data_IF_368595974502
#
_entry.id   IF_368595974502
#
_cell.length_a   1.000
_cell.length_b   1.000
_cell.length_c   1.000
_cell.angle_alpha   90.00
_cell.angle_beta   90.00
_cell.angle_gamma   90.00
#
_symmetry.space_group_name_H-M   'P 1'
#
loop_
_entity.id
_entity.type
_entity.pdbx_description
1 polymer ?
#
# COMPACT_ATOMS: atom_id res chain seq x y z
N UNK A 1 18.18 -35.58 -14.05
CA UNK A 1 17.33 -37.03 -13.65
C UNK A 1 17.39 -36.02 -12.18
N UNK A 2 16.68 -35.33 -11.54
CA UNK A 2 16.32 -34.94 -10.14
C UNK A 2 16.39 -36.32 -8.86
N UNK A 3 17.36 -36.21 -8.01
CA UNK A 3 17.12 -37.43 -7.15
C UNK A 3 15.69 -37.80 -6.67
N UNK A 4 15.73 -38.59 -6.32
CA UNK A 4 14.08 -39.58 -6.00
C UNK A 4 14.53 -38.92 -4.83
N UNK A 5 13.21 -38.10 -3.68
CA UNK A 5 13.78 -37.90 -2.49
C UNK A 5 13.55 -39.29 -1.65
N UNK A 6 15.13 -39.25 -0.94
CA UNK A 6 14.93 -40.46 0.13
C UNK A 6 13.70 -40.97 1.23
N UNK A 7 12.86 -39.48 1.07
CA UNK A 7 11.89 -40.00 2.59
C UNK A 7 11.09 -38.93 1.67
N UNK A 8 9.52 -40.06 1.64
CA UNK A 8 8.26 -39.46 1.38
C UNK A 8 7.22 -39.44 2.70
N UNK A 9 6.35 -38.38 2.71
CA UNK A 9 5.31 -38.74 3.86
C UNK A 9 3.87 -38.56 3.02
N UNK A 10 2.60 -39.02 3.54
CA UNK A 10 1.35 -39.27 2.96
C UNK A 10 0.76 -38.19 3.90
N UNK A 11 0.28 -37.25 2.85
CA UNK A 11 -0.30 -36.27 3.49
C UNK A 11 -2.18 -36.37 2.36
N UNK A 12 -3.17 -36.93 3.33
CA UNK A 12 -4.25 -37.27 2.45
C UNK A 12 -3.58 -38.38 1.52
N UNK A 13 -3.92 -38.11 0.12
CA UNK A 13 -3.26 -39.38 -0.82
C UNK A 13 -2.15 -38.80 -1.70
N UNK A 14 -1.46 -37.69 -1.36
CA UNK A 14 -0.50 -37.11 -1.96
C UNK A 14 0.68 -38.06 -1.21
N UNK A 15 1.59 -38.01 -1.86
CA UNK A 15 3.32 -38.07 -1.32
C UNK A 15 4.00 -36.83 -1.36
N UNK A 16 4.56 -36.26 -0.18
CA UNK A 16 4.94 -35.12 -0.01
C UNK A 16 6.31 -35.09 0.26
N UNK A 17 7.59 -35.01 -0.61
CA UNK A 17 9.23 -35.37 -0.40
C UNK A 17 9.76 -34.70 1.05
N UNK A 18 9.96 -35.32 1.76
CA UNK A 18 10.26 -34.26 3.39
C UNK A 18 11.99 -33.86 2.62
N UNK A 19 11.77 -32.41 3.13
CA UNK A 19 13.20 -31.48 2.98
C UNK A 19 14.29 -32.56 3.18
N UNK A 20 15.62 -31.88 2.51
CA UNK A 20 16.94 -32.48 3.37
C UNK A 20 17.17 -32.41 4.69
N UNK A 21 17.74 -33.34 5.82
CA UNK A 21 17.82 -33.14 6.88
C UNK A 21 16.72 -33.12 7.82
N UNK A 22 15.28 -33.17 7.47
CA UNK A 22 13.88 -33.47 8.24
C UNK A 22 13.52 -34.56 8.21
N UNK A 23 13.25 -35.13 9.29
CA UNK A 23 12.96 -36.51 9.57
C UNK A 23 11.56 -36.82 9.56
N UNK A 24 10.78 -37.68 9.36
CA UNK A 24 9.59 -37.73 9.75
C UNK A 24 8.88 -37.75 11.15
N UNK A 25 9.87 -38.16 11.91
CA UNK A 25 9.35 -37.56 13.34
C UNK A 25 9.38 -35.81 13.89
N UNK A 26 10.74 -35.49 13.51
CA UNK A 26 10.39 -34.29 13.16
C UNK A 26 9.35 -33.22 12.58
N UNK A 27 8.72 -33.95 11.26
CA UNK A 27 7.91 -33.50 11.05
C UNK A 27 6.43 -33.75 11.82
N UNK A 28 6.29 -34.76 12.23
CA UNK A 28 4.99 -35.23 13.37
C UNK A 28 4.73 -34.08 14.41
N UNK A 29 5.91 -34.43 15.07
CA UNK A 29 6.24 -33.58 15.79
C UNK A 29 6.33 -31.85 16.08
N UNK A 30 6.57 -30.97 14.84
CA UNK A 30 6.62 -29.85 14.23
C UNK A 30 5.09 -29.96 14.00
N UNK A 31 4.30 -30.62 13.17
CA UNK A 31 2.78 -30.63 12.97
C UNK A 31 1.77 -30.34 14.24
N UNK A 32 2.02 -31.46 15.38
CA UNK A 32 0.95 -31.05 16.76
C UNK A 32 1.99 -30.10 17.54
N UNK A 33 3.03 -29.47 17.67
CA UNK A 33 3.55 -28.85 19.13
C UNK A 33 3.26 -27.56 18.31
N UNK A 34 3.41 -27.40 17.27
CA UNK A 34 3.55 -25.92 16.76
C UNK A 34 2.42 -25.20 15.63
N UNK A 35 2.37 -26.27 14.36
CA UNK A 35 2.03 -25.56 13.12
C UNK A 35 0.45 -25.67 13.35
N UNK A 36 -0.26 -27.30 13.76
CA UNK A 36 -1.87 -26.61 13.81
C UNK A 36 -1.80 -25.97 15.50
N UNK A 37 -1.30 -25.77 16.33
CA UNK A 37 -1.64 -24.47 17.17
C UNK A 37 -1.58 -23.46 16.55
N UNK A 38 -0.49 -22.92 16.00
CA UNK A 38 -0.75 -21.31 15.08
C UNK A 38 -1.50 -21.49 14.00
N UNK A 39 -2.02 -22.56 13.65
CA UNK A 39 -3.39 -22.11 12.86
C UNK A 39 -4.53 -21.43 13.80
N UNK A 40 -4.74 -22.64 14.81
CA UNK A 40 -5.77 -22.51 15.77
C UNK A 40 -5.92 -20.74 16.31
N UNK A 41 -4.73 -20.62 16.68
CA UNK A 41 -4.58 -18.83 17.03
C UNK A 41 -4.68 -17.78 15.85
N UNK A 42 -4.16 -17.80 14.84
CA UNK A 42 -4.25 -17.31 13.95
C UNK A 42 -6.03 -17.22 13.32
N UNK A 43 -6.65 -18.34 13.15
CA UNK A 43 -8.05 -18.12 12.96
C UNK A 43 -9.02 -17.45 13.94
N UNK A 44 -8.30 -17.98 15.66
CA UNK A 44 -9.45 -17.58 16.76
C UNK A 44 -9.26 -15.60 16.17
N UNK A 45 -7.54 -15.38 16.31
CA UNK A 45 -7.85 -13.87 16.14
C UNK A 45 -8.65 -13.55 14.68
N UNK A 46 -8.26 -14.32 13.22
CA UNK A 46 -8.97 -13.92 12.62
C UNK A 46 -10.43 -13.89 12.47
N UNK A 47 -11.42 -14.56 13.13
CA UNK A 47 -12.40 -14.99 13.40
C UNK A 47 -13.10 -13.58 14.61
N UNK A 48 -12.38 -13.39 15.09
CA UNK A 48 -12.82 -12.31 16.14
C UNK A 48 -12.83 -11.08 16.02
N UNK A 49 -11.88 -10.73 14.66
CA UNK A 49 -11.17 -9.09 14.19
C UNK A 49 -12.70 -8.87 12.86
N UNK A 50 -12.41 -9.96 12.13
CA UNK A 50 -13.48 -10.15 11.44
C UNK A 50 -15.20 -9.76 12.01
N UNK A 51 -15.27 -9.95 13.22
CA UNK A 51 -16.48 -10.05 13.62
C UNK A 51 -16.95 -8.47 13.98
N UNK A 52 -15.80 -7.32 14.25
CA UNK A 52 -15.66 -6.05 14.07
C UNK A 52 -14.96 -5.20 12.85
N UNK A 53 -14.67 -5.71 11.83
CA UNK A 53 -14.44 -4.85 10.55
C UNK A 53 -15.29 -4.20 9.75
N UNK A 54 -15.24 -3.00 10.10
CA UNK A 54 -16.38 -2.32 9.98
C UNK A 54 -15.86 -0.77 8.97
N UNK A 55 -16.39 -0.04 8.41
CA UNK A 55 -15.59 0.62 7.74
C UNK A 55 -15.28 1.57 8.61
N UNK A 56 -14.23 2.65 8.00
CA UNK A 56 -13.94 4.02 8.89
C UNK A 56 -15.07 5.00 9.17
N UNK A 57 -15.84 5.01 8.04
CA UNK A 57 -17.24 5.63 8.77
C UNK A 57 -17.78 5.49 9.45
N UNK A 58 -18.56 4.04 9.42
CA UNK A 58 -19.28 3.60 10.33
C UNK A 58 -18.67 3.28 11.87
N UNK A 59 -17.23 3.22 12.36
CA UNK A 59 -16.79 3.20 13.38
C UNK A 59 -16.66 4.58 13.93
N UNK A 60 -16.51 5.64 13.07
CA UNK A 60 -16.36 7.09 13.58
C UNK A 60 -18.10 7.77 13.91
N UNK A 61 -19.20 6.70 13.68
CA UNK A 61 -20.24 7.67 13.89
C UNK A 61 -21.28 6.51 14.42
N UNK A 62 -20.57 4.90 14.80
CA UNK A 62 -21.59 4.27 15.62
C UNK A 62 -21.53 4.80 16.98
N UNK A 63 -22.84 3.80 17.72
CA UNK A 63 -22.71 4.82 19.17
C UNK A 63 -21.89 4.35 19.95
N UNK A 64 -21.54 5.12 21.25
CA UNK A 64 -20.81 4.79 22.65
C UNK A 64 -20.99 3.40 22.52
N UNK A 65 -22.08 2.75 23.27
CA UNK A 65 -21.95 1.19 23.12
C UNK A 65 -20.87 0.38 22.05
N UNK A 66 -21.53 0.71 21.22
CA UNK A 66 -21.18 -0.56 19.50
C UNK A 66 -19.88 0.06 20.12
N UNK A 67 -18.89 0.95 20.46
CA UNK A 67 -17.75 1.53 20.03
C UNK A 67 -17.12 0.54 21.22
N UNK A 68 -17.35 0.63 22.15
CA UNK A 68 -16.83 0.09 23.21
C UNK A 68 -16.77 -1.58 23.33
N UNK A 69 -17.81 -2.32 22.87
CA UNK A 69 -18.28 -3.42 22.23
C UNK A 69 -16.36 -4.03 20.93
N UNK A 70 -16.82 -3.02 20.41
CA UNK A 70 -15.34 -3.21 19.31
C UNK A 70 -14.47 -3.07 19.97
N UNK A 71 -14.24 -2.29 20.98
CA UNK A 71 -12.64 -1.95 21.67
C UNK A 71 -12.14 -3.03 22.25
N UNK A 72 -13.50 -3.84 23.03
CA UNK A 72 -12.96 -4.69 23.82
C UNK A 72 -12.77 -6.05 23.06
N UNK A 73 -13.59 -6.07 21.71
CA UNK A 73 -13.00 -7.13 21.13
C UNK A 73 -11.40 -7.13 20.38
N UNK A 74 -11.02 -6.03 19.66
CA UNK A 74 -9.99 -5.73 19.31
C UNK A 74 -8.70 -5.75 20.51
N UNK A 75 -9.15 -5.37 22.10
CA UNK A 75 -8.10 -5.67 22.83
C UNK A 75 -8.06 -7.49 23.23
N UNK A 76 -9.24 -7.80 22.68
CA UNK A 76 -9.06 -9.14 23.16
C UNK A 76 -8.02 -10.14 22.11
N UNK A 77 -8.34 -9.89 20.87
CA UNK A 77 -7.12 -9.79 19.66
C UNK A 77 -5.60 -9.52 19.88
N UNK A 78 -6.08 -8.85 20.24
CA UNK A 78 -4.72 -8.15 20.73
C UNK A 78 -3.47 -8.96 21.95
N UNK A 79 -4.90 -9.05 22.59
CA UNK A 79 -4.19 -10.24 23.99
C UNK A 79 -3.73 -11.81 23.73
N UNK A 80 -4.74 -12.19 22.42
CA UNK A 80 -4.55 -13.66 21.92
C UNK A 80 -3.10 -13.66 21.55
N UNK A 81 -3.05 -12.29 20.79
CA UNK A 81 -1.93 -12.52 19.72
C UNK A 81 -0.73 -12.43 20.36
N UNK A 82 -0.36 -11.24 21.61
CA UNK A 82 0.46 -11.66 22.59
C UNK A 82 0.80 -12.73 23.06
N UNK A 83 0.01 -13.69 23.82
CA UNK A 83 -0.35 -14.70 24.79
C UNK A 83 -0.37 -15.98 24.03
N UNK A 84 -0.55 -16.09 22.76
CA UNK A 84 -0.94 -17.58 22.31
C UNK A 84 -0.09 -17.37 20.71
N UNK A 85 -0.06 -16.28 20.04
CA UNK A 85 0.48 -16.91 18.56
C UNK A 85 2.21 -16.26 18.32
N UNK A 86 2.14 -15.25 19.89
CA UNK A 86 3.48 -14.43 19.45
C UNK A 86 4.37 -15.94 20.34
N UNK A 87 4.26 -16.23 21.13
CA UNK A 87 5.01 -17.94 21.65
C UNK A 87 5.18 -19.00 20.86
N UNK A 88 4.21 -19.11 19.83
CA UNK A 88 4.27 -19.97 18.85
C UNK A 88 5.32 -19.32 17.50
N UNK A 89 5.31 -18.06 17.40
CA UNK A 89 5.83 -17.70 16.32
C UNK A 89 6.87 -17.27 16.76
N UNK A 90 7.99 -17.58 17.99
CA UNK A 90 8.85 -17.53 18.52
C UNK A 90 9.76 -18.93 18.06
N UNK A 91 9.27 -20.25 18.57
CA UNK A 91 9.49 -21.27 18.20
C UNK A 91 10.34 -21.31 16.71
N UNK A 92 11.39 -22.38 16.34
CA UNK A 92 12.02 -21.95 15.80
C UNK A 92 11.68 -23.85 15.04
N UNK A 93 11.39 -23.46 13.68
CA UNK A 93 10.49 -24.71 12.78
C UNK A 93 11.84 -25.38 12.08
N UNK A 94 12.01 -26.90 12.04
CA UNK A 94 13.06 -27.56 11.45
C UNK A 94 12.74 -28.04 10.05
N UNK A 95 11.16 -27.08 9.48
CA UNK A 95 11.36 -27.64 8.29
C UNK A 95 11.80 -26.10 7.47
N UNK A 96 12.63 -26.15 6.67
CA UNK A 96 13.59 -25.14 6.22
C UNK A 96 12.46 -23.85 5.95
N UNK A 97 11.53 -23.64 4.39
CA UNK A 97 10.22 -23.08 4.05
C UNK A 97 9.62 -22.54 5.19
N UNK A 98 9.05 -23.74 6.28
CA UNK A 98 8.42 -22.94 7.36
C UNK A 98 8.75 -22.14 8.27
N UNK A 99 10.10 -22.16 8.19
CA UNK A 99 11.22 -21.78 9.56
C UNK A 99 11.19 -19.61 8.50
N UNK A 100 11.23 -19.87 7.37
CA UNK A 100 11.42 -18.87 6.83
C UNK A 100 10.10 -18.33 6.60
N UNK A 101 8.74 -18.22 6.37
CA UNK A 101 7.86 -18.08 6.67
C UNK A 101 7.51 -17.41 7.99
N UNK A 102 8.02 -18.81 9.19
CA UNK A 102 7.69 -17.76 10.55
C UNK A 102 8.01 -16.68 11.05
N UNK A 103 10.06 -16.72 10.66
CA UNK A 103 10.77 -15.67 10.55
C UNK A 103 10.53 -14.41 9.98
N UNK A 104 9.85 -14.49 8.83
CA UNK A 104 8.54 -13.21 8.06
C UNK A 104 7.72 -12.91 9.20
N UNK A 105 6.97 -13.51 9.37
CA UNK A 105 5.48 -13.74 10.89
C UNK A 105 6.48 -12.93 11.59
N UNK A 106 7.47 -13.61 12.23
CA UNK A 106 8.05 -12.75 13.17
C UNK A 106 8.19 -11.06 13.51
N UNK A 107 8.90 -11.15 12.65
CA UNK A 107 9.47 -9.44 12.10
C UNK A 107 8.10 -8.67 12.16
N UNK A 108 7.09 -9.57 11.05
CA UNK A 108 5.96 -8.47 10.92
C UNK A 108 5.11 -8.46 12.27
N UNK A 109 5.25 -9.08 13.44
CA UNK A 109 4.74 -9.23 14.28
C UNK A 109 5.34 -8.10 15.51
N UNK A 110 6.43 -7.92 15.49
CA UNK A 110 7.46 -7.25 15.73
C UNK A 110 7.28 -5.71 15.29
N UNK A 111 6.81 -5.14 14.54
CA UNK A 111 6.60 -4.25 13.74
C UNK A 111 5.24 -3.59 14.31
N UNK A 112 4.08 -4.95 14.68
CA UNK A 112 2.85 -4.71 14.98
C UNK A 112 2.54 -4.25 16.02
N UNK A 113 4.04 -4.77 16.96
CA UNK A 113 3.63 -4.48 18.79
C UNK A 113 4.60 -3.14 18.58
N UNK A 114 5.41 -2.69 18.07
CA UNK A 114 6.08 -1.11 18.11
C UNK A 114 4.99 -0.19 17.59
N UNK A 115 4.13 -0.55 16.69
CA UNK A 115 3.08 0.63 16.09
C UNK A 115 1.96 0.53 16.40
N UNK A 116 1.14 -0.83 16.69
CA UNK A 116 -0.35 -0.85 17.01
C UNK A 116 -0.22 -1.64 18.32
N UNK A 117 -0.01 -2.67 18.70
CA UNK A 117 -0.37 -3.10 19.92
C UNK A 117 -0.37 -2.12 21.47
N UNK A 118 1.03 -1.69 21.19
CA UNK A 118 1.73 -0.56 21.60
C UNK A 118 0.78 0.78 22.01
N UNK A 119 0.15 1.44 21.10
CA UNK A 119 -0.99 2.31 20.63
C UNK A 119 -1.93 1.73 21.59
N UNK A 120 -2.91 0.48 21.30
CA UNK A 120 -3.77 0.35 22.35
C UNK A 120 -3.94 -0.10 23.47
N UNK A 121 -2.82 -0.08 24.12
CA UNK A 121 -2.24 -0.26 25.79
C UNK A 121 -2.12 1.24 26.20
N UNK A 122 -1.79 2.49 25.25
CA UNK A 122 -2.39 3.54 26.55
C UNK A 122 -4.06 4.44 26.42
N UNK A 123 -4.64 3.04 25.98
CA UNK A 123 -5.89 3.38 27.01
C UNK A 123 -6.48 2.40 28.16
N UNK A 124 -7.61 2.54 28.98
CA UNK A 124 -7.83 1.12 29.72
C UNK A 124 -8.64 1.03 29.21
N UNK A 125 -9.06 -0.25 29.80
CA UNK A 125 -10.23 -1.26 29.47
C UNK A 125 -11.49 -0.50 28.94
N UNK A 126 -11.39 -0.13 30.32
CA UNK A 126 -13.14 1.17 30.32
C UNK A 126 -12.84 2.35 29.96
N UNK A 127 -13.12 2.63 28.31
CA UNK A 127 -12.48 3.90 28.12
C UNK A 127 -13.63 5.14 28.87
N UNK A 128 -12.67 5.78 29.35
CA UNK A 128 -13.82 7.03 29.65
C UNK A 128 -14.44 7.61 28.28
N UNK A 129 -15.87 8.68 28.59
CA UNK A 129 -16.65 9.34 27.88
C UNK A 129 -15.42 10.41 26.74
N UNK A 130 -14.57 10.83 27.54
CA UNK A 130 -13.97 12.05 27.29
C UNK A 130 -13.01 11.17 26.06
N UNK A 131 -12.34 9.75 26.37
CA UNK A 131 -11.54 9.33 24.97
C UNK A 131 -12.10 8.98 23.85
N UNK A 132 -13.50 8.71 23.81
CA UNK A 132 -14.14 7.87 22.77
C UNK A 132 -13.53 8.36 21.37
N UNK A 133 -13.62 9.69 21.27
CA UNK A 133 -13.12 10.33 19.92
C UNK A 133 -11.49 9.75 19.73
N UNK A 134 -11.14 9.18 20.83
CA UNK A 134 -9.06 9.23 20.06
C UNK A 134 -9.31 7.47 20.30
N UNK A 135 -10.03 7.25 20.81
CA UNK A 135 -10.26 5.55 20.91
C UNK A 135 -10.38 5.08 19.35
N UNK A 136 -12.25 6.12 18.53
CA UNK A 136 -12.60 5.48 17.33
C UNK A 136 -11.09 6.24 16.04
N UNK A 137 -10.12 6.73 16.62
CA UNK A 137 -9.38 7.10 15.30
C UNK A 137 -8.18 5.72 15.48
N UNK A 138 -7.72 5.88 16.59
CA UNK A 138 -7.09 4.28 16.65
C UNK A 138 -7.57 3.06 16.17
N UNK A 139 -9.08 3.26 16.73
CA UNK A 139 -9.72 1.70 16.13
C UNK A 139 -9.70 1.67 14.09
N UNK A 140 -9.90 2.79 13.48
CA UNK A 140 -9.31 2.66 12.22
C UNK A 140 -8.54 2.49 11.37
N UNK A 141 -7.69 2.53 12.21
CA UNK A 141 -5.97 2.44 12.02
C UNK A 141 -5.69 0.46 11.96
N UNK A 142 -5.75 0.60 13.27
CA UNK A 142 -5.64 -0.96 14.13
C UNK A 142 -6.40 -1.67 14.04
N UNK A 143 -7.69 -2.00 13.38
CA UNK A 143 -8.47 -3.24 13.44
C UNK A 143 -7.63 -3.50 11.62
N UNK A 144 -7.50 -2.52 10.89
CA UNK A 144 -7.38 -2.74 9.39
C UNK A 144 -5.54 -3.08 9.46
N UNK A 145 -4.69 -2.90 10.30
CA UNK A 145 -3.51 -2.98 10.65
C UNK A 145 -3.29 -4.74 11.44
N UNK A 146 -4.04 -5.46 12.50
CA UNK A 146 -4.53 -6.29 12.68
C UNK A 146 -4.36 -7.31 11.98
N UNK A 147 -6.15 -6.94 11.32
CA UNK A 147 -6.54 -7.60 10.31
C UNK A 147 -5.36 -8.17 9.20
N UNK A 148 -4.87 -7.25 8.44
CA UNK A 148 -3.61 -7.01 7.43
C UNK A 148 -2.38 -8.23 7.65
N UNK A 149 -2.23 -8.08 9.13
CA UNK A 149 -0.65 -8.94 10.14
C UNK A 149 -1.09 -10.33 9.97
N UNK A 150 -2.38 -10.33 10.59
CA UNK A 150 -2.78 -11.87 11.00
C UNK A 150 -3.32 -12.59 9.42
N UNK A 151 -3.51 -11.93 8.64
CA UNK A 151 -3.83 -12.48 6.98
C UNK A 151 -2.80 -13.12 6.02
N UNK A 152 -2.20 -11.73 6.59
CA UNK A 152 -0.44 -11.91 5.32
C UNK A 152 0.05 -13.11 5.65
N UNK A 153 0.26 -13.01 7.38
CA UNK A 153 1.05 -14.17 8.39
C UNK A 153 0.36 -15.42 8.14
N UNK A 154 -0.67 -15.57 8.50
CA UNK A 154 -1.11 -16.55 8.62
C UNK A 154 -1.11 -17.39 6.35
N UNK A 155 -1.04 -16.72 5.86
CA UNK A 155 -1.05 -16.84 4.29
C UNK A 155 0.29 -17.73 4.28
N UNK A 156 1.47 -16.81 4.21
CA UNK A 156 2.62 -17.07 4.04
C UNK A 156 3.06 -18.27 4.76
N UNK A 157 2.67 -18.67 5.99
CA UNK A 157 2.91 -19.87 7.05
C UNK A 157 2.05 -20.86 6.37
N UNK A 158 0.75 -20.59 5.97
CA UNK A 158 0.15 -21.86 4.90
C UNK A 158 0.58 -22.34 3.40
N UNK A 159 1.40 -21.01 2.96
CA UNK A 159 1.54 -21.00 1.78
C UNK A 159 2.98 -22.01 1.92
N UNK A 160 3.41 -21.32 2.83
CA UNK A 160 5.41 -22.14 3.31
C UNK A 160 4.50 -23.81 4.06
N UNK A 161 3.68 -24.41 4.58
CA UNK A 161 3.36 -25.39 4.24
C UNK A 161 3.23 -26.69 3.84
N UNK A 162 3.48 -27.27 3.39
CA UNK A 162 3.31 -28.63 2.32
C UNK A 162 1.89 -29.68 2.61
N UNK A 163 1.38 -29.60 4.24
CA UNK A 163 0.39 -30.12 4.86
C UNK A 163 -0.89 -29.43 4.68
N UNK A 164 -1.30 -28.16 4.68
CA UNK A 164 -1.99 -27.53 4.72
C UNK A 164 -2.35 -27.56 3.33
N UNK A 165 -2.67 -28.49 2.21
CA UNK A 165 -3.25 -28.61 0.58
C UNK A 165 -4.50 -28.79 0.93
N UNK A 166 -5.13 -29.62 1.71
CA UNK A 166 -6.67 -29.90 2.00
C UNK A 166 -6.99 -29.11 3.05
N UNK A 167 -6.54 -28.44 4.08
CA UNK A 167 -6.47 -27.78 5.26
C UNK A 167 -7.43 -26.06 4.41
N UNK A 168 -6.51 -25.76 4.17
CA UNK A 168 -6.81 -24.95 3.05
C UNK A 168 -7.76 -24.95 2.34
N UNK A 169 -8.58 -25.56 1.67
CA UNK A 169 -9.88 -25.70 1.02
C UNK A 169 -10.81 -25.59 2.15
N UNK A 170 -10.58 -26.39 3.13
CA UNK A 170 -11.71 -26.25 4.28
C UNK A 170 -11.66 -25.12 4.37
N UNK A 171 -10.87 -24.73 5.44
CA UNK A 171 -10.54 -23.54 6.32
C UNK A 171 -11.05 -21.91 5.11
N UNK A 172 -10.99 -22.08 4.35
CA UNK A 172 -10.94 -21.45 3.15
C UNK A 172 -12.42 -21.13 2.16
N UNK A 173 -13.13 -21.91 2.53
CA UNK A 173 -14.41 -22.07 1.59
C UNK A 173 -16.12 -21.22 1.84
N UNK A 174 -15.21 -20.39 2.68
CA UNK A 174 -16.75 -19.04 2.02
C UNK A 174 -16.84 -17.89 2.35
N UNK A 175 -15.19 -17.25 2.31
CA UNK A 175 -14.93 -15.49 2.64
C UNK A 175 -13.89 -15.70 1.97
N UNK A 176 -12.90 -16.36 1.70
CA UNK A 176 -11.25 -16.37 0.91
C UNK A 176 -11.66 -15.70 -0.44
N UNK A 177 -12.45 -16.60 -0.90
CA UNK A 177 -12.43 -16.80 -2.47
C UNK A 177 -12.98 -15.04 -2.96
N UNK A 178 -13.39 -14.16 -2.32
CA UNK A 178 -13.89 -13.03 -2.83
C UNK A 178 -12.84 -11.85 -2.41
N UNK A 179 -11.96 -12.36 -1.15
CA UNK A 179 -10.69 -12.11 -1.20
C UNK A 179 -9.83 -12.13 -1.71
N UNK A 180 -9.31 -13.26 -2.13
CA UNK A 180 -8.51 -13.34 -3.41
C UNK A 180 -8.92 -12.78 -4.75
N UNK A 181 -10.16 -13.00 -5.46
CA UNK A 181 -10.30 -12.66 -6.13
C UNK A 181 -10.46 -11.13 -6.29
N UNK A 182 -10.31 -10.13 -5.38
CA UNK A 182 -10.43 -8.35 -5.36
C UNK A 182 -9.14 -8.32 -5.14
N UNK A 183 -8.30 -9.32 -4.37
CA UNK A 183 -6.69 -9.09 -4.29
C UNK A 183 -5.51 -9.17 -5.90
N UNK A 184 -6.73 -10.09 -6.77
CA UNK A 184 -5.99 -10.56 -8.02
C UNK A 184 -5.90 -9.33 -9.12
N UNK A 185 -7.88 -8.53 -9.17
CA UNK A 185 -7.67 -7.68 -9.24
C UNK A 185 -7.17 -6.21 -8.84
N UNK A 186 -7.02 -6.56 -8.06
CA UNK A 186 -5.77 -5.18 -6.92
C UNK A 186 -4.34 -5.38 -8.10
N UNK A 187 -4.02 -6.26 -7.92
CA UNK A 187 -2.50 -7.03 -8.05
C UNK A 187 -2.31 -6.32 -9.20
N UNK A 188 -3.12 -7.20 -10.38
CA UNK A 188 -3.59 -6.52 -11.85
C UNK A 188 -3.56 -5.17 -12.14
N UNK A 189 -4.43 -4.47 -11.40
CA UNK A 189 -4.76 -2.79 -11.37
C UNK A 189 -3.54 -2.05 -11.07
N UNK A 190 -2.62 -2.70 -10.10
CA UNK A 190 -1.56 -2.27 -9.43
C UNK A 190 -0.50 -2.32 -10.64
N UNK A 191 0.06 -3.38 -11.25
CA UNK A 191 0.53 -3.48 -12.21
C UNK A 191 0.41 -2.72 -13.67
N UNK A 192 -0.55 -2.39 -14.10
CA UNK A 192 -1.30 -1.48 -15.01
C UNK A 192 -0.45 -0.07 -14.79
N UNK A 193 -1.07 0.64 -13.37
CA UNK A 193 -0.45 1.32 -12.40
C UNK A 193 1.07 1.77 -12.72
N UNK A 194 1.72 0.71 -12.31
CA UNK A 194 3.56 0.63 -12.23
C UNK A 194 3.53 1.11 -14.14
N UNK A 195 3.50 0.36 -14.78
CA UNK A 195 3.63 0.56 -16.19
C UNK A 195 3.42 1.35 -16.92
N UNK A 196 1.95 1.97 -16.74
CA UNK A 196 1.77 3.84 -17.19
C UNK A 196 3.07 4.77 -16.59
N UNK A 197 3.38 4.61 -15.29
CA UNK A 197 4.52 5.67 -14.27
C UNK A 197 5.12 5.35 -14.97
N UNK A 198 5.83 4.34 -15.38
CA UNK A 198 7.26 3.60 -16.36
C UNK A 198 7.10 4.74 -17.33
N UNK A 199 6.03 4.52 -18.32
CA UNK A 199 5.32 5.07 -19.56
C UNK A 199 5.86 6.50 -19.66
N UNK A 200 5.39 7.12 -18.18
CA UNK A 200 5.14 8.37 -18.21
C UNK A 200 6.67 9.27 -17.71
N UNK A 201 7.84 8.60 -17.29
CA UNK A 201 8.75 8.63 -16.77
C UNK A 201 9.84 9.34 -17.56
N UNK A 202 10.02 9.72 -18.66
CA UNK A 202 10.57 10.40 -20.25
C UNK A 202 9.94 11.82 -19.88
N UNK A 203 8.80 11.83 -19.98
CA UNK A 203 8.16 13.42 -19.89
C UNK A 203 7.71 13.72 -18.68
N UNK A 204 7.81 12.91 -17.82
CA UNK A 204 8.17 13.94 -16.26
C UNK A 204 9.41 14.33 -16.55
N UNK A 205 11.19 13.92 -16.96
CA UNK A 205 12.12 14.14 -17.35
C UNK A 205 11.83 15.54 -17.80
N UNK A 206 11.82 15.36 -19.14
CA UNK A 206 11.60 16.40 -20.15
C UNK A 206 10.80 17.93 -19.82
N UNK A 207 9.70 17.39 -19.03
CA UNK A 207 8.73 18.44 -19.17
C UNK A 207 8.56 18.93 -17.98
N UNK A 208 8.96 18.01 -16.72
CA UNK A 208 8.57 18.50 -15.15
C UNK A 208 9.92 18.84 -15.09
N UNK A 209 11.40 17.82 -14.67
CA UNK A 209 11.84 18.02 -14.08
C UNK A 209 13.15 18.87 -15.01
N UNK A 210 12.71 18.82 -16.41
CA UNK A 210 14.24 19.61 -17.01
C UNK A 210 13.18 21.37 -17.41
N UNK A 211 11.84 21.62 -17.58
CA UNK A 211 11.59 22.88 -17.41
C UNK A 211 11.65 23.52 -16.12
N UNK A 212 11.41 22.86 -14.78
CA UNK A 212 12.04 23.26 -13.42
C UNK A 212 13.27 23.71 -13.28
N UNK A 213 14.13 23.00 -13.68
CA UNK A 213 15.62 23.33 -14.19
C UNK A 213 15.53 24.51 -14.93
N UNK A 214 15.67 24.64 -15.96
CA UNK A 214 15.41 25.97 -17.50
C UNK A 214 14.93 26.82 -16.49
N UNK A 215 13.54 27.18 -15.87
CA UNK A 215 12.86 28.36 -15.35
C UNK A 215 13.60 28.99 -14.18
N UNK A 216 14.15 28.14 -13.05
CA UNK A 216 14.91 28.17 -12.04
C UNK A 216 16.28 28.95 -12.54
N UNK A 217 16.75 28.24 -13.45
CA UNK A 217 18.41 28.81 -13.80
C UNK A 217 18.24 30.31 -14.46
N UNK A 218 16.81 30.34 -15.14
CA UNK A 218 16.83 31.73 -16.50
C UNK A 218 15.84 32.59 -15.14
N UNK A 219 15.30 32.06 -14.56
CA UNK A 219 14.26 32.91 -13.50
C UNK A 219 13.30 33.39 -14.05
N UNK A 220 12.74 33.28 -15.77
CA UNK A 220 12.10 33.45 -16.65
C UNK A 220 10.73 33.06 -16.83
N UNK A 221 9.58 33.17 -16.82
CA UNK A 221 8.50 33.20 -17.62
C UNK A 221 8.29 32.31 -18.81
N UNK A 222 8.00 30.80 -18.56
CA UNK A 222 8.27 30.41 -19.97
C UNK A 222 7.24 31.02 -21.10
N UNK A 223 8.00 31.18 -21.87
CA UNK A 223 6.65 31.39 -23.27
C UNK A 223 5.62 29.97 -23.67
N UNK A 224 4.66 30.47 -24.43
CA UNK A 224 3.50 29.77 -24.85
C UNK A 224 4.22 28.26 -25.58
N UNK A 225 5.41 28.81 -26.59
CA UNK A 225 6.09 27.82 -27.26
C UNK A 225 6.93 26.59 -26.22
N UNK A 226 7.39 27.04 -25.35
CA UNK A 226 7.87 26.45 -24.44
C UNK A 226 7.17 25.74 -23.88
N UNK A 227 6.04 26.62 -23.04
CA UNK A 227 5.16 25.75 -22.24
C UNK A 227 4.11 25.04 -22.22
N UNK A 228 3.61 24.85 -23.71
CA UNK A 228 2.91 24.12 -24.50
C UNK A 228 3.06 22.58 -24.49
N UNK A 229 4.26 21.97 -24.83
CA UNK A 229 4.07 20.44 -24.10
C UNK A 229 4.54 20.15 -22.93
N UNK A 230 5.36 21.27 -21.96
CA UNK A 230 4.49 20.79 -20.29
C UNK A 230 3.04 20.86 -20.05
N UNK A 231 2.21 21.91 -20.55
CA UNK A 231 0.91 21.98 -20.32
C UNK A 231 0.06 20.70 -21.16
N UNK A 232 0.47 20.45 -21.97
CA UNK A 232 0.31 18.68 -22.78
C UNK A 232 0.43 17.31 -21.62
N UNK A 233 1.59 17.63 -20.86
CA UNK A 233 2.30 16.49 -20.01
C UNK A 233 0.91 16.60 -18.49
N UNK A 234 1.04 18.04 -17.94
CA UNK A 234 0.12 18.37 -17.13
C UNK A 234 -1.75 17.81 -17.57
N UNK A 235 -1.96 17.99 -18.40
CA UNK A 235 -3.37 16.83 -19.15
C UNK A 235 -3.36 15.73 -19.14
N UNK A 236 -1.96 15.11 -19.46
CA UNK A 236 -1.89 13.54 -19.57
C UNK A 236 -1.94 13.08 -17.90
N UNK A 237 -1.42 14.09 -16.94
CA UNK A 237 -1.48 13.53 -15.62
C UNK A 237 -2.84 13.44 -15.29
N UNK A 238 -3.22 14.70 -15.42
CA UNK A 238 -4.74 15.47 -15.26
C UNK A 238 -6.03 14.17 -16.01
N UNK A 239 -5.72 13.90 -17.08
CA UNK A 239 -6.91 12.84 -17.75
C UNK A 239 -6.43 11.15 -17.70
N UNK A 240 -5.29 11.10 -17.44
CA UNK A 240 -4.91 9.87 -17.55
C UNK A 240 -4.04 9.10 -16.15
N UNK A 241 -3.47 9.54 -15.61
CA UNK A 241 -2.42 9.16 -14.26
C UNK A 241 -3.86 9.67 -12.98
N UNK A 242 -4.91 10.67 -12.91
CA UNK A 242 -5.65 10.94 -11.59
C UNK A 242 -6.80 9.82 -11.54
N UNK A 243 -7.07 9.17 -13.01
CA UNK A 243 -8.16 8.28 -12.71
C UNK A 243 -8.00 6.49 -12.34
N UNK A 244 -6.66 6.42 -12.90
CA UNK A 244 -6.35 5.32 -12.41
C UNK A 244 -5.97 5.31 -11.31
N UNK A 245 -5.39 6.14 -10.56
CA UNK A 245 -5.38 6.50 -8.80
C UNK A 245 -6.51 6.31 -8.19
N UNK A 246 -7.64 7.07 -9.07
CA UNK A 246 -9.36 6.69 -8.12
C UNK A 246 -9.49 5.33 -8.16
N UNK A 247 -9.23 4.75 -9.29
CA UNK A 247 -9.60 3.29 -9.58
C UNK A 247 -8.82 2.47 -8.69
N UNK A 248 -7.33 2.56 -8.35
CA UNK A 248 -7.12 1.75 -7.36
C UNK A 248 -7.38 2.62 -5.72
N UNK A 249 -8.09 3.97 -5.68
CA UNK A 249 -8.63 3.93 -4.62
C UNK A 249 -9.66 3.15 -4.07
N UNK A 250 -10.78 3.13 -5.36
CA UNK A 250 -12.07 2.55 -5.06
C UNK A 250 -11.78 1.26 -4.81
N UNK A 251 -10.88 0.25 -4.46
CA UNK A 251 -10.88 -1.09 -4.48
C UNK A 251 -10.94 -1.23 -3.23
N UNK A 252 -11.64 -2.69 -2.99
CA UNK A 252 -11.36 -3.35 -1.83
C UNK A 252 -9.64 -3.87 -1.48
N UNK A 253 -9.35 -4.20 -0.60
CA UNK A 253 -8.12 -4.59 -0.56
C UNK A 253 -6.88 -3.56 -0.14
N UNK A 254 -7.31 -2.25 -0.56
CA UNK A 254 -6.16 -1.45 -0.13
C UNK A 254 -5.96 -1.03 1.86
N UNK A 255 -5.31 -1.21 1.81
CA UNK A 255 -5.03 -0.69 3.49
C UNK A 255 -4.96 0.60 3.49
N UNK A 256 -5.50 1.04 5.03
CA UNK A 256 -5.71 2.09 5.43
C UNK A 256 -4.58 3.10 4.89
N UNK A 257 -3.42 2.93 5.79
CA UNK A 257 -2.09 3.76 5.33
C UNK A 257 -1.71 3.88 3.46
N UNK A 258 -2.02 2.69 3.03
CA UNK A 258 -2.00 3.05 1.44
C UNK A 258 -2.70 3.77 0.87
N UNK A 259 -3.86 3.89 1.46
CA UNK A 259 -5.11 4.45 1.22
C UNK A 259 -4.96 5.95 0.99
N UNK A 260 -4.26 5.89 2.93
CA UNK A 260 -4.14 7.89 2.89
C UNK A 260 -2.98 8.32 2.09
N UNK A 261 -1.93 7.43 1.69
CA UNK A 261 -0.74 8.01 0.89
C UNK A 261 -0.98 8.13 -0.55
N UNK A 262 -2.13 7.21 -1.17
CA UNK A 262 -3.05 7.35 -2.24
C UNK A 262 -3.62 8.02 -2.49
N UNK A 263 -4.56 8.95 -1.55
CA UNK A 263 -5.46 9.55 -1.86
C UNK A 263 -5.23 10.91 -1.36
N UNK A 264 -3.95 10.87 -0.66
CA UNK A 264 -3.23 12.64 -1.11
C UNK A 264 -2.21 12.88 -2.25
N UNK A 265 -1.86 11.32 -2.94
CA UNK A 265 -1.67 11.56 -4.09
C UNK A 265 -2.58 12.03 -5.06
N UNK A 266 -3.70 11.19 -5.34
CA UNK A 266 -5.09 11.51 -6.03
C UNK A 266 -5.20 12.82 -5.79
N UNK A 267 -5.34 13.50 -4.84
CA UNK A 267 -5.44 14.87 -4.91
C UNK A 267 -4.52 15.93 -5.15
N UNK A 268 -3.40 15.37 -4.70
CA UNK A 268 -1.91 16.79 -4.55
C UNK A 268 -2.01 17.02 -6.47
N UNK A 269 -1.95 15.51 -7.24
CA UNK A 269 -1.23 15.98 -8.51
C UNK A 269 -2.51 16.59 -9.54
N UNK A 270 -3.40 16.27 -9.63
CA UNK A 270 -4.57 17.07 -10.23
C UNK A 270 -4.26 18.98 -9.68
N UNK A 271 -4.97 18.68 -8.76
CA UNK A 271 -4.61 20.02 -7.71
C UNK A 271 -3.47 20.79 -8.09
N UNK A 272 -2.05 20.74 -8.41
CA UNK A 272 -1.37 21.04 -8.27
C UNK A 272 -0.89 21.19 -9.68
N UNK A 273 -1.18 20.17 -10.94
CA UNK A 273 -1.00 20.81 -12.22
C UNK A 273 -2.29 21.77 -13.08
N UNK A 274 -3.39 21.52 -11.93
CA UNK A 274 -4.48 22.86 -12.13
C UNK A 274 -3.89 24.15 -11.81
N UNK A 275 -3.43 24.20 -10.22
CA UNK A 275 -2.36 25.10 -9.77
C UNK A 275 -1.73 25.82 -10.89
N UNK A 276 -0.70 25.28 -11.51
CA UNK A 276 0.50 25.29 -12.52
C UNK A 276 0.08 26.06 -13.42
N UNK A 277 -1.30 25.56 -14.19
CA UNK A 277 -1.55 26.07 -15.62
C UNK A 277 -1.93 27.29 -15.57
N UNK A 278 -3.11 27.26 -14.52
CA UNK A 278 -3.66 28.76 -13.84
C UNK A 278 -2.56 29.90 -13.83
N UNK A 279 -1.20 29.22 -12.71
CA UNK A 279 -0.32 30.49 -12.69
C UNK A 279 0.92 30.71 -13.94
N UNK A 280 0.42 30.08 -15.20
CA UNK A 280 1.45 30.19 -16.05
C UNK A 280 0.49 31.06 -16.99
N UNK A 281 -0.90 31.08 -16.91
CA UNK A 281 -1.88 31.87 -17.45
C UNK A 281 -1.90 33.45 -16.84
N UNK A 282 -1.82 32.83 -15.75
CA UNK A 282 -1.96 34.91 -14.98
C UNK A 282 -0.46 35.44 -15.41
N UNK A 283 0.87 34.37 -15.07
CA UNK A 283 1.95 35.37 -15.38
C UNK A 283 2.21 35.90 -16.92
N UNK A 284 1.76 35.20 -17.78
CA UNK A 284 1.56 35.85 -19.40
C UNK A 284 0.78 37.14 -19.43
N UNK A 285 -0.87 36.68 -18.94
CA UNK A 285 -1.39 37.99 -18.70
C UNK A 285 -0.61 39.28 -17.93
N UNK A 286 0.27 39.18 -16.95
CA UNK A 286 0.64 39.67 -15.99
C UNK A 286 1.91 40.66 -17.20
N UNK A 287 2.49 40.24 -17.65
CA UNK A 287 3.75 40.41 -18.57
C UNK A 287 3.35 41.02 -19.54
N UNK A 288 2.26 40.34 -20.45
CA UNK A 288 1.77 41.33 -21.57
C UNK A 288 1.31 42.66 -20.92
N UNK A 289 0.68 42.69 -19.59
CA UNK A 289 0.15 44.00 -19.03
C UNK A 289 0.85 45.01 -18.42
N UNK A 290 2.05 44.26 -18.40
CA UNK A 290 3.37 45.34 -17.65
C UNK A 290 3.40 46.02 -19.37
N UNK A 291 3.95 45.12 -20.20
CA UNK A 291 4.49 45.55 -21.54
C UNK A 291 3.57 46.68 -22.44
N UNK A 292 2.40 46.40 -21.94
CA UNK A 292 1.38 46.96 -22.64
C UNK A 292 1.19 48.48 -21.78
N UNK A 293 1.71 48.70 -21.10
CA UNK A 293 1.55 49.59 -19.81
C UNK A 293 2.51 50.90 -19.52
N UNK A 294 3.64 50.41 -20.61
CA UNK A 294 4.82 51.10 -20.02
C UNK A 294 4.80 52.55 -20.73
N UNK A 295 5.17 53.48 -20.21
CA UNK A 295 4.71 55.09 -20.80
C UNK A 295 6.28 55.23 -21.97
N UNK A 296 5.79 56.73 -22.73
CA UNK A 296 6.76 56.52 -23.30
C UNK A 296 8.28 57.18 -22.98
N UNK A 297 8.23 57.78 -21.89
CA UNK A 297 9.12 58.38 -21.03
C UNK A 297 10.55 57.20 -20.52
N UNK A 298 11.69 58.29 -21.05
CA UNK A 298 12.81 56.91 -20.89
C UNK A 298 13.05 56.52 -19.21
N UNK A 299 12.55 57.11 -18.04
CA UNK A 299 12.17 56.88 -17.00
C UNK A 299 11.09 55.79 -16.84
N UNK A 300 9.75 55.82 -17.79
CA UNK A 300 8.78 55.31 -17.39
C UNK A 300 9.22 53.81 -18.09
N UNK A 301 9.69 54.06 -18.92
CA UNK A 301 11.13 52.96 -19.83
C UNK A 301 11.78 51.50 -18.73
N UNK A 302 12.70 52.37 -18.14
CA UNK A 302 13.37 51.87 -17.37
C UNK A 302 12.10 51.42 -16.06
N UNK A 303 11.64 51.81 -15.50
CA UNK A 303 10.60 51.27 -14.37
C UNK A 303 10.13 50.27 -15.36
N UNK A 304 9.26 49.97 -16.06
CA UNK A 304 8.61 48.84 -16.88
C UNK A 304 9.45 48.03 -16.91
N UNK A 305 11.11 48.37 -17.30
CA UNK A 305 11.75 46.78 -17.64
C UNK A 305 12.15 46.24 -15.79
N UNK A 306 12.40 46.97 -14.70
CA UNK A 306 12.49 46.68 -13.71
C UNK A 306 11.71 45.54 -12.88
N UNK A 307 9.98 46.27 -13.56
CA UNK A 307 8.78 45.60 -13.03
C UNK A 307 8.78 44.28 -13.84
N UNK A 308 9.16 44.11 -15.26
CA UNK A 308 9.14 42.80 -16.36
C UNK A 308 10.19 42.36 -15.63
N UNK A 309 11.20 42.28 -14.68
CA UNK A 309 12.53 41.60 -14.26
C UNK A 309 11.56 41.03 -13.27
N UNK A 310 11.46 41.77 -12.09
CA UNK A 310 10.47 41.04 -10.97
C UNK A 310 9.12 40.37 -11.31
N UNK A 311 8.56 40.33 -12.16
CA UNK A 311 7.51 39.76 -12.75
C UNK A 311 7.61 38.52 -13.14
N UNK A 312 8.98 38.34 -14.08
CA UNK A 312 9.46 37.19 -14.52
C UNK A 312 10.26 36.39 -13.53
N UNK A 313 10.92 37.06 -12.43
CA UNK A 313 11.47 36.13 -11.39
C UNK A 313 10.50 35.59 -9.99
N UNK A 314 9.33 36.61 -9.82
CA UNK A 314 8.46 35.99 -8.39
C UNK A 314 7.74 34.91 -9.35
N UNK A 315 7.33 35.02 -10.69
CA UNK A 315 6.54 33.96 -11.25
C UNK A 315 7.33 32.82 -11.85
N UNK A 316 8.84 32.91 -12.22
CA UNK A 316 9.58 31.80 -12.27
C UNK A 316 9.61 30.91 -11.35
N UNK A 317 10.00 31.60 -10.28
CA UNK A 317 10.19 30.49 -8.85
C UNK A 317 9.32 30.17 -8.69
N UNK A 318 8.18 30.46 -8.62
CA UNK A 318 6.73 29.56 -8.02
C UNK A 318 6.57 28.82 -9.22
N UNK A 319 6.35 28.35 -10.16
CA UNK A 319 6.54 27.71 -11.59
C UNK A 319 7.23 26.69 -11.08
N UNK A 320 8.56 26.99 -11.36
CA UNK A 320 9.79 25.83 -10.71
C UNK A 320 9.66 24.99 -9.43
N UNK A 321 8.88 25.88 -8.99
CA UNK A 321 8.49 25.55 -7.30
C UNK A 321 7.89 24.59 -7.63
N UNK A 322 6.36 24.73 -8.01
CA UNK A 322 4.98 23.98 -8.47
C UNK A 322 5.66 22.50 -9.15
N UNK A 323 6.07 22.60 -10.23
CA UNK A 323 6.85 21.45 -11.01
C UNK A 323 8.08 20.65 -10.05
N UNK A 324 8.73 21.27 -9.55
CA UNK A 324 9.91 20.56 -8.18
C UNK A 324 8.16 19.71 -7.47
N UNK A 325 7.26 20.35 -6.64
CA UNK A 325 6.59 19.64 -5.92
C UNK A 325 5.85 18.34 -6.69
N UNK A 326 5.56 18.38 -8.02
CA UNK A 326 5.01 17.22 -9.07
C UNK A 326 5.92 16.16 -9.13
N UNK A 327 7.29 16.76 -9.44
CA UNK A 327 8.42 15.67 -9.51
C UNK A 327 8.35 15.26 -8.25
N UNK A 328 8.58 15.67 -7.12
CA UNK A 328 8.93 14.88 -6.48
C UNK A 328 7.23 13.85 -5.63
N UNK A 329 6.34 14.09 -5.77
CA UNK A 329 4.80 13.55 -5.59
C UNK A 329 5.00 12.56 -6.84
N UNK A 330 5.31 12.83 -8.36
CA UNK A 330 5.47 11.23 -9.16
C UNK A 330 6.29 10.21 -8.90
N UNK A 331 7.38 10.94 -8.17
CA UNK A 331 8.73 9.61 -7.67
C UNK A 331 8.46 9.32 -6.54
N UNK A 332 7.93 9.57 -5.31
CA UNK A 332 6.97 8.77 -4.25
C UNK A 332 6.39 8.01 -5.00
N UNK A 333 5.04 8.16 -5.99
CA UNK A 333 4.60 7.22 -6.39
C UNK A 333 5.27 5.85 -6.86
N UNK A 334 6.33 6.02 -7.72
CA UNK A 334 7.26 4.98 -8.84
C UNK A 334 7.69 4.09 -7.72
N UNK A 335 8.55 4.80 -6.42
CA UNK A 335 8.88 3.93 -5.26
C UNK A 335 7.90 3.09 -4.50
N UNK A 336 6.50 3.58 -4.13
CA UNK A 336 6.16 2.95 -3.63
C UNK A 336 4.86 1.95 -4.24
N UNK A 337 4.55 2.41 -5.74
CA UNK A 337 3.63 1.20 -6.26
C UNK A 337 4.55 -0.02 -6.28
N UNK A 338 5.62 -0.32 -6.36
CA UNK A 338 6.23 -1.76 -6.22
C UNK A 338 6.04 -2.66 -4.87
N UNK A 339 6.39 -1.73 -3.59
CA UNK A 339 6.37 -2.32 -2.59
C UNK A 339 4.44 -2.94 -2.22
N UNK A 340 3.65 -1.93 -3.06
CA UNK A 340 2.50 -2.27 -2.74
C UNK A 340 1.76 -3.28 -3.17
N UNK A 341 2.45 -3.70 -4.83
CA UNK A 341 2.62 -4.80 -5.41
C UNK A 341 2.98 -6.23 -4.50
N UNK A 342 4.38 -5.95 -3.78
CA UNK A 342 4.94 -7.37 -3.46
C UNK A 342 4.03 -7.29 -2.05
N UNK A 343 3.03 -6.85 -1.30
CA UNK A 343 2.34 -6.93 -0.46
C UNK A 343 1.12 -7.45 -0.86
N UNK A 344 0.71 -7.13 -1.98
CA UNK A 344 -0.60 -7.84 -2.60
C UNK A 344 -0.26 -9.30 -2.96
N UNK A 345 1.61 -9.29 -3.32
CA UNK A 345 1.45 -10.98 -3.36
C UNK A 345 1.83 -11.93 -3.34
N UNK A 346 2.28 -11.45 -1.69
CA UNK A 346 2.21 -11.84 -0.34
C UNK A 346 0.65 -12.96 0.03
N UNK A 347 -0.57 -11.39 -0.56
CA UNK A 347 -1.80 -12.36 -0.11
C UNK A 347 -2.40 -13.37 -1.36
N UNK A 348 -1.59 -13.01 -2.22
CA UNK A 348 -2.10 -14.12 -3.87
C UNK A 348 -1.38 -15.72 -3.71
N UNK A 349 -0.14 -15.63 -2.90
CA UNK A 349 0.65 -16.70 -2.81
C UNK A 349 0.16 -17.94 -2.65
N UNK A 350 -1.08 -18.04 -1.76
CA UNK A 350 -2.23 -19.21 -1.87
C UNK A 350 -2.70 -19.78 -3.14
N UNK A 351 -2.74 -18.59 -3.80
CA UNK A 351 -3.47 -19.03 -5.40
C UNK A 351 -2.58 -19.56 -6.24
N UNK A 352 -1.40 -19.19 -6.45
CA UNK A 352 -0.39 -19.79 -7.08
C UNK A 352 -0.01 -21.58 -6.70
N UNK A 353 -0.27 -21.70 -5.54
CA UNK A 353 0.13 -23.32 -5.52
C UNK A 353 -1.10 -24.29 -5.80
N UNK A 354 -1.95 -23.76 -6.17
CA UNK A 354 -3.69 -24.00 -6.53
C UNK A 354 -3.46 -24.24 -8.05
N UNK A 355 -3.07 -23.53 -8.69
CA UNK A 355 -3.09 -23.36 -9.78
C UNK A 355 -2.01 -23.96 -11.05
N UNK A 356 -0.65 -24.13 -10.00
CA UNK A 356 0.35 -24.85 -10.59
C UNK A 356 -0.02 -26.80 -10.27
N UNK A 357 -0.91 -26.90 -9.54
CA UNK A 357 -1.42 -27.98 -8.87
C UNK A 357 -2.58 -28.90 -10.34
N UNK A 358 -3.66 -27.88 -10.62
CA UNK A 358 -4.57 -27.95 -11.71
C UNK A 358 -3.94 -28.02 -12.60
N UNK A 359 -2.54 -27.53 -13.27
CA UNK A 359 -1.67 -27.47 -14.26
C UNK A 359 -1.17 -29.58 -14.39
N UNK A 360 0.01 -29.45 -12.92
CA UNK A 360 0.60 -30.38 -12.65
C UNK A 360 -0.83 -31.80 -13.17
N UNK A 361 -1.85 -31.71 -12.32
CA UNK A 361 -2.79 -32.81 -12.20
C UNK A 361 -3.24 -33.11 -13.69
N UNK A 362 -3.20 -32.12 -15.09
CA UNK A 362 -4.07 -32.48 -16.31
C UNK A 362 -2.65 -33.32 -16.66
N UNK A 363 -1.31 -32.54 -16.54
CA UNK A 363 0.08 -32.88 -17.32
C UNK A 363 -0.34 -35.02 -16.60
N UNK A 364 -0.85 -35.17 -15.69
CA UNK A 364 -0.46 -36.53 -14.85
C UNK A 364 -1.95 -37.77 -16.04
N UNK A 365 -3.02 -37.26 -16.10
CA UNK A 365 -3.91 -37.78 -17.15
C UNK A 365 -3.50 -37.93 -18.48
#
# INVERSE_FOLDING_TARGET
MSPKPRHVILVGNQQVPLPEGVTALDWALERVNYQNPRIRSYLGCIRLIEGVLESNYALLHCSPERLLDIWGKVRQVANLIRTQLAPLLEASSPIPRLEEARQSAGMALTLLGSHVLRGLERFPEEVPPGQLMEVRKLLCVSIGQIHSFLHDTFGEVMAADPRSLHDADYFLSRRFPRDIEEAEWLHATLVRLRDYLASLDAGRQEHVAGVAGLVRRDEIVPSIAVWEPTAGFLDVLLSGLTPKLKEVLALRGVRFYEMEILDRHAFEIPHRCHLLLNLHAAALEAVEGIKAGVGATPAEKEQGVRDLIWCHASFGRRIAAQLSEIDTVMLDLVAFVPLWIEAVEKRRALLLRKSAEEGAQREVW
#
